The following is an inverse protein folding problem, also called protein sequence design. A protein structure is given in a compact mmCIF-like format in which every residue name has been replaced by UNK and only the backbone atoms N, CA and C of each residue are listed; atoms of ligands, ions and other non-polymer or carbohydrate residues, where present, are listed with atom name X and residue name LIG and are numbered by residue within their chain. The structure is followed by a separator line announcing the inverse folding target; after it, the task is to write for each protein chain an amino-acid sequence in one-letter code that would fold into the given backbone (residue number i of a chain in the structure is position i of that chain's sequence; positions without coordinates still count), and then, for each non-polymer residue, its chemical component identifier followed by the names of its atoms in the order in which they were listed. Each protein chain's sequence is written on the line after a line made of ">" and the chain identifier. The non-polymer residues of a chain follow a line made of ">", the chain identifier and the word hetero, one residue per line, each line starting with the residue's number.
data_IF_422712604413
#
_entry.id   IF_422712604413
#
_cell.length_a   1.000
_cell.length_b   1.000
_cell.length_c   1.000
_cell.angle_alpha   90.00
_cell.angle_beta   90.00
_cell.angle_gamma   90.00
#
_symmetry.space_group_name_H-M   'P 1'
#
loop_
_entity.id
_entity.type
_entity.pdbx_description
1 polymer ?
#
# COMPACT_ATOMS: atom_id res chain seq x y z
N UNK A 1 -26.01 -5.77 2.92
CA UNK A 1 -25.20 -6.56 2.77
C UNK A 1 -25.23 -7.83 3.90
N UNK A 2 -25.51 -9.03 3.39
CA UNK A 2 -25.33 -10.00 4.13
C UNK A 2 -24.00 -10.19 5.19
N UNK A 3 -24.11 -10.58 6.71
CA UNK A 3 -22.63 -10.88 7.55
C UNK A 3 -21.86 -10.88 6.40
N UNK A 4 -20.87 -10.06 5.87
CA UNK A 4 -19.76 -10.29 5.08
C UNK A 4 -18.47 -11.14 5.79
N UNK A 5 -18.52 -12.04 6.36
CA UNK A 5 -16.94 -12.87 6.92
C UNK A 5 -15.82 -12.17 6.02
N UNK A 6 -15.54 -11.14 6.85
CA UNK A 6 -14.05 -10.61 6.59
C UNK A 6 -13.08 -11.50 7.36
N UNK A 7 -11.93 -11.50 6.67
CA UNK A 7 -11.01 -12.70 7.25
C UNK A 7 -10.41 -11.91 8.24
N UNK A 8 -10.53 -12.74 9.62
CA UNK A 8 -10.32 -12.33 10.97
C UNK A 8 -8.57 -11.71 10.83
N UNK A 9 -8.60 -10.93 11.69
CA UNK A 9 -7.01 -10.14 11.68
C UNK A 9 -6.00 -11.43 11.96
N UNK A 10 -6.02 -12.73 12.54
CA UNK A 10 -5.40 -13.27 13.10
C UNK A 10 -5.21 -14.69 11.62
N UNK A 11 -6.32 -14.40 10.86
CA UNK A 11 -6.21 -15.57 9.23
C UNK A 11 -5.28 -14.59 8.63
N UNK A 12 -5.97 -13.51 8.45
CA UNK A 12 -4.94 -12.69 7.63
C UNK A 12 -3.75 -12.42 7.59
N UNK A 13 -3.05 -12.51 9.03
CA UNK A 13 -1.36 -12.67 9.45
C UNK A 13 -1.56 -13.65 8.97
N UNK A 14 -2.06 -14.90 9.33
CA UNK A 14 -1.86 -16.24 9.06
C UNK A 14 -1.20 -16.53 7.16
N UNK A 15 -2.54 -16.18 6.81
CA UNK A 15 -2.18 -16.48 5.46
C UNK A 15 -0.92 -15.67 4.63
N UNK A 16 -0.81 -14.53 5.30
CA UNK A 16 0.33 -13.74 4.96
C UNK A 16 1.98 -14.71 5.09
N UNK A 17 2.12 -15.03 6.50
CA UNK A 17 3.27 -15.72 6.97
C UNK A 17 3.25 -17.38 5.77
N UNK A 18 2.09 -17.71 5.77
CA UNK A 18 2.32 -19.00 5.22
C UNK A 18 2.63 -18.70 3.64
N UNK A 19 2.37 -17.52 2.93
CA UNK A 19 2.63 -17.13 1.43
C UNK A 19 4.34 -16.59 1.42
N UNK A 20 4.54 -15.73 2.33
CA UNK A 20 5.97 -15.67 2.55
C UNK A 20 6.78 -16.57 3.28
N UNK A 21 6.22 -17.95 3.81
CA UNK A 21 7.21 -18.93 4.08
C UNK A 21 7.09 -20.21 2.66
N UNK A 22 6.52 -20.28 1.75
CA UNK A 22 6.57 -20.46 0.52
C UNK A 22 7.31 -19.90 -0.25
N UNK A 23 7.74 -18.36 -0.56
CA UNK A 23 8.70 -17.55 -0.87
C UNK A 23 9.95 -18.01 -0.20
N UNK A 24 10.05 -17.63 0.55
CA UNK A 24 11.31 -17.98 1.15
C UNK A 24 11.63 -19.39 1.25
N UNK A 25 11.26 -20.65 0.69
CA UNK A 25 11.34 -22.31 0.57
C UNK A 25 11.93 -21.85 -0.94
N UNK A 26 11.66 -21.23 -2.17
CA UNK A 26 11.59 -21.24 -2.96
C UNK A 26 12.72 -20.23 -3.75
N UNK A 27 13.02 -19.02 -3.46
CA UNK A 27 13.05 -18.09 -3.92
C UNK A 27 14.80 -17.62 -2.81
N UNK A 28 15.94 -17.56 -3.25
CA UNK A 28 17.14 -17.23 -2.69
C UNK A 28 17.33 -16.07 -2.43
N UNK A 29 18.37 -15.44 -1.20
CA UNK A 29 18.36 -13.98 -1.92
C UNK A 29 17.33 -12.60 -2.37
N UNK A 30 16.26 -13.09 -1.51
CA UNK A 30 14.89 -11.99 -2.00
C UNK A 30 14.41 -11.33 -0.60
N UNK A 31 14.00 -9.90 -1.16
CA UNK A 31 13.42 -8.87 -0.43
C UNK A 31 11.86 -8.99 -0.75
N UNK A 32 10.90 -9.03 -0.12
CA UNK A 32 9.27 -9.52 0.02
C UNK A 32 9.31 -7.90 0.69
N UNK A 33 8.77 -7.05 -0.82
CA UNK A 33 7.98 -5.84 -0.42
C UNK A 33 6.65 -5.85 0.06
N UNK A 34 6.10 -6.29 0.92
CA UNK A 34 4.45 -5.56 1.50
C UNK A 34 3.96 -4.04 1.30
N UNK A 35 3.10 -4.23 0.61
CA UNK A 35 1.99 -3.18 0.52
C UNK A 35 1.28 -3.25 1.32
N UNK A 36 1.02 -2.34 2.36
CA UNK A 36 0.28 -2.31 2.96
C UNK A 36 -1.55 -2.14 2.78
N UNK A 37 -2.64 -2.46 3.26
CA UNK A 37 -3.78 -2.31 3.06
C UNK A 37 -3.95 -0.86 3.49
N UNK A 38 -4.20 0.27 2.09
CA UNK A 38 -4.95 1.47 2.49
C UNK A 38 -5.93 1.70 2.17
N UNK A 39 -6.53 3.15 2.84
CA UNK A 39 -7.61 3.04 3.09
C UNK A 39 -9.02 2.88 1.94
N UNK A 40 -9.65 2.41 2.06
CA UNK A 40 -10.93 1.76 1.29
C UNK A 40 -11.84 3.40 0.49
N UNK A 41 -11.21 4.53 0.82
CA UNK A 41 -11.86 5.59 0.45
C UNK A 41 -10.77 6.01 -0.77
N UNK A 42 -9.60 5.75 -0.93
CA UNK A 42 -8.89 6.23 -2.34
C UNK A 42 -9.91 5.34 -3.32
N UNK A 43 -10.67 4.46 -3.22
CA UNK A 43 -11.21 3.32 -4.12
C UNK A 43 -12.64 3.37 -4.13
N UNK A 44 -13.39 3.38 -2.93
CA UNK A 44 -14.37 3.60 -2.95
C UNK A 44 -15.55 5.10 -3.12
N UNK A 45 -14.64 6.09 -2.63
CA UNK A 45 -15.32 7.45 -3.27
C UNK A 45 -15.15 8.03 -4.28
N UNK A 46 -13.93 7.38 -4.80
CA UNK A 46 -13.42 7.52 -6.09
C UNK A 46 -14.97 7.63 -7.42
N UNK A 47 -15.51 6.68 -7.44
CA UNK A 47 -16.60 6.37 -8.00
C UNK A 47 -17.56 7.91 -7.90
N UNK A 48 -18.04 7.79 -6.02
CA UNK A 48 -18.87 8.77 -5.92
C UNK A 48 -18.98 10.37 -6.34
N UNK A 49 -17.12 10.56 -6.24
CA UNK A 49 -16.84 12.15 -6.26
C UNK A 49 -16.50 12.35 -8.30
N UNK A 50 -16.03 11.55 -8.80
CA UNK A 50 -15.90 11.80 -10.28
C UNK A 50 -17.17 11.30 -10.88
N UNK A 51 -18.64 10.62 -10.46
CA UNK A 51 -19.27 9.83 -11.52
C UNK A 51 -20.59 10.18 -10.83
N UNK A 52 -21.04 11.16 -10.43
CA UNK A 52 -21.93 12.04 -9.67
C UNK A 52 -23.74 11.09 -9.58
N UNK A 53 -23.89 9.94 -10.57
CA UNK A 53 -24.67 9.26 -11.19
C UNK A 53 -25.07 7.92 -9.71
N UNK A 54 -24.58 7.40 -9.62
CA UNK A 54 -24.47 6.39 -8.67
C UNK A 54 -24.62 6.78 -7.08
N UNK A 55 -25.76 7.41 -7.31
CA UNK A 55 -26.67 7.64 -5.96
C UNK A 55 -26.40 6.16 -4.31
N UNK A 56 -26.62 5.07 -4.92
CA UNK A 56 -26.34 4.02 -4.09
C UNK A 56 -25.51 3.79 -3.34
N UNK A 57 -24.01 4.52 -3.49
CA UNK A 57 -22.77 4.33 -2.56
C UNK A 57 -23.05 4.98 -1.17
N UNK A 58 -23.99 6.54 -1.40
CA UNK A 58 -24.49 7.31 0.29
C UNK A 58 -24.97 6.54 1.12
N UNK A 59 -25.18 5.34 1.06
CA UNK A 59 -25.85 4.16 1.62
C UNK A 59 -25.12 3.49 2.64
N UNK A 60 -23.85 3.48 2.71
CA UNK A 60 -22.42 2.59 2.83
C UNK A 60 -21.42 3.72 3.79
N UNK A 61 -21.87 4.12 4.49
CA UNK A 61 -21.04 5.14 5.25
C UNK A 61 -20.13 4.34 6.88
N UNK A 62 -21.58 3.52 7.01
CA UNK A 62 -21.28 2.34 7.88
C UNK A 62 -20.22 1.29 7.56
N UNK A 63 -20.14 1.28 6.37
CA UNK A 63 -19.28 -0.08 5.84
C UNK A 63 -18.64 0.52 5.45
N UNK A 64 -18.03 2.24 4.74
CA UNK A 64 -16.72 2.50 4.70
C UNK A 64 -15.87 2.62 5.55
N UNK A 65 -16.50 3.10 7.55
CA UNK A 65 -16.33 3.22 8.65
C UNK A 65 -15.77 1.70 8.56
N UNK A 66 -16.45 0.50 8.35
CA UNK A 66 -16.01 -0.84 9.51
C UNK A 66 -14.83 -1.37 8.20
N UNK A 67 -14.94 -1.07 7.23
CA UNK A 67 -13.77 -1.26 6.05
C UNK A 67 -12.52 -0.65 6.37
N UNK A 68 -12.93 0.69 7.04
CA UNK A 68 -11.60 1.14 7.06
C UNK A 68 -10.95 0.69 8.25
N UNK A 69 -11.93 0.26 9.30
CA UNK A 69 -10.96 -0.40 10.67
C UNK A 69 -10.14 -1.54 10.48
N UNK A 70 -11.02 -2.59 9.34
CA UNK A 70 -10.20 -3.48 8.52
C UNK A 70 -9.29 -2.97 7.85
N UNK A 71 -9.15 -2.36 7.20
CA UNK A 71 -7.92 -2.04 6.61
C UNK A 71 -6.62 -1.19 7.41
N UNK A 72 -6.72 -1.14 9.20
CA UNK A 72 -5.81 -0.28 9.86
C UNK A 72 -5.54 -1.33 10.29
N UNK A 73 -6.36 -2.44 10.74
CA UNK A 73 -5.60 -4.10 11.80
C UNK A 73 -4.95 -4.83 10.11
N UNK A 74 -5.49 -4.70 9.14
CA UNK A 74 -4.38 -5.68 8.15
C UNK A 74 -3.27 -4.71 8.27
N UNK A 75 -3.23 -3.67 7.98
CA UNK A 75 -1.94 -3.02 7.58
C UNK A 75 -0.99 -2.86 8.95
N UNK A 76 -1.59 -3.35 9.95
CA UNK A 76 -0.65 -3.12 11.38
C UNK A 76 -0.39 -4.90 11.17
N UNK A 77 -0.98 -5.59 10.37
CA UNK A 77 -0.51 -7.01 10.44
C UNK A 77 0.89 -7.09 9.68
N UNK A 78 0.78 -6.02 8.33
CA UNK A 78 2.10 -5.82 7.21
C UNK A 78 3.39 -5.47 8.24
N UNK A 79 3.48 -4.40 8.79
CA UNK A 79 3.97 -3.81 9.55
C UNK A 79 4.65 -5.13 11.10
N UNK A 80 3.91 -6.05 12.07
CA UNK A 80 4.31 -6.81 12.57
C UNK A 80 4.89 -7.68 12.33
N UNK A 81 4.53 -8.51 11.18
CA UNK A 81 5.64 -8.99 10.39
C UNK A 81 6.84 -9.05 9.84
N UNK A 82 7.05 -7.65 9.48
CA UNK A 82 8.18 -7.07 9.15
C UNK A 82 8.96 -6.78 11.07
N UNK A 83 8.72 -6.30 11.59
CA UNK A 83 9.01 -6.20 13.16
C UNK A 83 9.37 -7.44 13.98
N UNK A 84 8.57 -8.52 13.62
CA UNK A 84 8.75 -9.92 14.67
C UNK A 84 9.83 -10.21 13.59
N UNK A 85 9.95 -9.86 12.64
CA UNK A 85 11.63 -10.76 11.94
C UNK A 85 11.82 -12.13 12.10
N UNK A 86 10.93 -12.39 11.98
CA UNK A 86 10.74 -14.12 11.40
C UNK A 86 10.94 -14.91 10.55
N UNK A 87 10.90 -13.76 9.90
CA UNK A 87 11.25 -14.12 8.04
C UNK A 87 13.05 -13.60 7.89
N UNK A 88 13.42 -12.98 8.65
CA UNK A 88 14.72 -12.08 8.65
C UNK A 88 16.40 -12.67 8.63
N UNK A 89 17.17 -12.87 7.52
CA UNK A 89 17.99 -14.04 7.51
C UNK A 89 18.89 -13.52 6.25
N UNK A 90 20.12 -13.78 5.91
CA UNK A 90 21.26 -12.90 5.53
C UNK A 90 21.18 -12.82 3.55
N UNK A 91 19.94 -13.62 3.59
CA UNK A 91 19.55 -14.19 2.22
C UNK A 91 18.23 -13.76 1.65
N UNK A 92 17.10 -13.22 2.88
CA UNK A 92 16.10 -13.37 3.05
C UNK A 92 15.01 -12.26 4.04
N UNK A 93 14.71 -11.29 3.65
CA UNK A 93 13.61 -10.17 4.38
C UNK A 93 12.57 -9.67 3.69
N UNK A 94 11.72 -9.22 4.74
CA UNK A 94 10.34 -8.96 4.62
C UNK A 94 10.39 -7.57 5.05
N UNK A 95 9.78 -6.42 4.62
CA UNK A 95 9.60 -4.94 4.52
C UNK A 95 8.64 -4.70 3.89
N UNK A 96 7.82 -3.79 4.68
CA UNK A 96 6.47 -3.06 4.54
C UNK A 96 7.29 -1.98 4.01
N UNK A 97 6.29 -1.61 2.58
CA UNK A 97 6.01 -0.29 1.76
C UNK A 97 5.34 0.76 2.33
N UNK A 98 5.47 1.58 3.30
CA UNK A 98 4.33 2.78 3.48
C UNK A 98 4.09 3.70 3.10
N UNK A 99 4.37 3.84 1.54
CA UNK A 99 3.59 5.05 0.85
C UNK A 99 2.16 5.74 0.68
N UNK A 100 1.12 4.48 1.09
CA UNK A 100 -0.04 4.97 0.76
C UNK A 100 -0.63 4.64 2.09
N UNK A 101 0.06 4.56 3.22
CA UNK A 101 -0.93 4.96 4.62
C UNK A 101 -1.80 5.71 5.38
N UNK A 102 -1.14 7.10 5.10
CA UNK A 102 -2.12 8.23 5.12
C UNK A 102 -2.24 9.19 4.40
N UNK A 103 -2.69 8.29 2.95
CA UNK A 103 -3.42 8.54 2.14
C UNK A 103 -4.96 8.12 2.63
N UNK A 104 -6.26 9.22 2.90
CA UNK A 104 -7.28 8.67 2.70
C UNK A 104 -8.65 9.08 1.81
N UNK A 105 -8.34 9.77 0.61
CA UNK A 105 -9.38 11.16 0.17
C UNK A 105 -8.95 10.46 -1.54
N UNK A 106 -9.96 10.10 -2.48
CA UNK A 106 -9.21 9.91 -3.70
C UNK A 106 -8.44 10.94 -4.46
N UNK A 107 -7.72 10.49 -5.12
CA UNK A 107 -6.80 11.45 -5.91
C UNK A 107 -7.12 12.27 -6.99
N UNK A 108 -6.60 13.43 -6.84
CA UNK A 108 -6.66 14.83 -7.46
C UNK A 108 -5.58 14.80 -8.07
N UNK A 109 -6.09 15.51 -9.41
CA UNK A 109 -4.82 16.30 -10.26
C UNK A 109 -4.42 17.66 -9.89
N UNK A 110 -3.40 17.83 -10.41
CA UNK A 110 -2.68 19.30 -10.14
C UNK A 110 -3.71 20.20 -9.64
N UNK A 111 -4.78 20.63 -10.80
CA UNK A 111 -6.08 21.29 -10.39
C UNK A 111 -6.95 21.12 -9.37
N UNK A 112 -6.72 20.54 -8.99
CA UNK A 112 -7.38 19.81 -7.36
C UNK A 112 -9.08 19.46 -7.36
N UNK A 113 -8.80 18.94 -9.03
CA UNK A 113 -10.40 17.95 -9.23
C UNK A 113 -10.02 17.02 -9.05
N UNK A 114 -11.11 15.58 -8.97
CA UNK A 114 -11.04 14.42 -8.82
C UNK A 114 -9.88 13.60 -10.49
N UNK A 115 -9.27 12.83 -10.13
CA UNK A 115 -8.48 12.62 -11.10
C UNK A 115 -8.88 11.14 -11.79
N UNK A 116 -9.70 11.55 -12.67
CA UNK A 116 -10.69 10.28 -13.89
C UNK A 116 -9.24 9.55 -14.31
N UNK A 117 -8.20 10.26 -14.73
CA UNK A 117 -7.51 9.37 -15.38
C UNK A 117 -6.58 8.41 -14.25
N UNK A 118 -6.02 8.50 -13.16
CA UNK A 118 -5.50 7.64 -12.26
C UNK A 118 -6.43 6.43 -11.71
N UNK A 119 -7.87 6.37 -12.19
CA UNK A 119 -9.07 5.31 -12.14
C UNK A 119 -9.28 4.63 -13.47
N UNK A 120 -9.32 3.52 -13.74
CA UNK A 120 -9.91 2.49 -13.98
C UNK A 120 -11.55 3.21 -14.78
N UNK A 121 -12.44 2.57 -15.71
CA UNK A 121 -13.17 2.58 -16.85
C UNK A 121 -14.40 2.10 -15.42
N UNK A 122 -14.23 1.26 -14.66
CA UNK A 122 -15.04 1.04 -12.64
C UNK A 122 -14.78 1.99 -12.54
N UNK A 123 -14.11 2.89 -12.18
CA UNK A 123 -13.73 3.77 -11.10
C UNK A 123 -13.37 3.48 -9.49
N UNK A 124 -12.76 2.03 -9.46
CA UNK A 124 -12.40 1.14 -8.60
C UNK A 124 -10.62 1.04 -8.81
N UNK A 125 -10.90 0.63 -9.47
CA UNK A 125 -9.12 -0.43 -10.10
C UNK A 125 -8.49 1.07 -10.37
N UNK A 126 -6.67 1.19 -10.05
CA UNK A 126 -6.26 2.10 -10.83
C UNK A 126 -6.02 1.67 -12.12
N UNK A 127 -6.24 2.69 -12.82
CA UNK A 127 -5.70 2.79 -14.50
C UNK A 127 -4.11 2.02 -14.81
N UNK A 128 -3.98 1.98 -15.86
CA UNK A 128 -2.61 2.34 -16.15
C UNK A 128 -1.59 3.11 -15.86
N UNK A 129 -2.07 4.33 -15.91
CA UNK A 129 -1.37 5.96 -15.71
C UNK A 129 -1.32 5.26 -14.37
N UNK A 130 -2.32 5.21 -13.23
CA UNK A 130 -2.46 5.07 -12.14
C UNK A 130 -1.82 3.77 -11.19
N UNK A 131 -1.26 3.23 -11.93
CA UNK A 131 -0.75 2.16 -11.51
C UNK A 131 0.87 2.61 -12.15
N UNK A 132 1.21 3.04 -12.92
CA UNK A 132 2.39 4.12 -13.45
C UNK A 132 2.90 4.69 -11.95
N UNK A 133 1.95 5.40 -11.66
CA UNK A 133 2.54 6.50 -10.65
C UNK A 133 2.46 6.32 -8.97
N UNK A 134 1.56 4.90 -9.10
CA UNK A 134 2.14 3.92 -7.82
C UNK A 134 3.69 3.19 -7.86
N UNK A 135 3.97 2.85 -8.95
CA UNK A 135 5.25 2.22 -8.98
C UNK A 135 6.22 3.29 -9.10
N UNK A 136 5.89 4.57 -9.19
CA UNK A 136 7.29 5.63 -9.22
C UNK A 136 7.07 5.93 -7.63
N UNK A 137 6.27 6.16 -7.10
CA UNK A 137 6.19 6.45 -5.21
C UNK A 137 6.98 4.53 -4.70
N UNK A 138 6.26 3.68 -4.83
CA UNK A 138 6.94 2.67 -4.20
C UNK A 138 8.52 2.37 -4.90
N UNK A 139 9.13 2.84 -6.10
CA UNK A 139 10.04 2.45 -6.00
C UNK A 139 11.36 3.37 -5.21
N UNK A 140 10.30 5.01 -5.19
CA UNK A 140 11.33 5.42 -4.00
C UNK A 140 11.18 5.32 -2.52
N UNK A 141 9.80 4.36 -2.32
CA UNK A 141 9.63 4.38 -1.01
C UNK A 141 10.80 3.04 -0.78
N UNK A 142 11.14 1.79 -1.54
CA UNK A 142 11.69 0.90 -0.94
C UNK A 142 13.49 1.81 -1.13
N UNK A 143 13.95 2.29 -1.54
CA UNK A 143 15.58 2.98 -1.00
C UNK A 143 15.22 3.96 0.42
N UNK A 144 14.01 4.60 0.73
CA UNK A 144 14.25 5.25 2.29
C UNK A 144 13.89 4.38 3.08
N UNK A 145 14.79 4.44 4.28
CA UNK A 145 15.30 4.02 5.23
C UNK A 145 14.12 3.77 6.26
N UNK A 146 14.49 2.39 7.04
CA UNK A 146 13.34 2.04 7.62
C UNK A 146 13.04 2.96 8.63
N UNK A 147 11.78 3.55 9.33
CA UNK A 147 11.38 4.53 10.67
C UNK A 147 11.47 5.72 9.29
N UNK A 148 11.81 5.77 8.36
CA UNK A 148 12.34 7.49 7.29
C UNK A 148 10.64 7.23 6.05
N UNK A 149 10.44 6.19 5.94
CA UNK A 149 9.58 5.93 4.43
C UNK A 149 8.80 6.96 4.49
N UNK A 150 8.05 7.23 3.47
CA UNK A 150 7.12 8.04 3.13
C UNK A 150 6.03 7.16 3.49
N UNK A 151 5.02 7.97 4.13
CA UNK A 151 4.04 7.84 4.72
C UNK A 151 2.08 8.57 3.96
N UNK A 152 2.88 9.63 2.91
CA UNK A 152 1.94 10.08 1.81
C UNK A 152 2.61 10.06 0.78
N UNK A 153 2.28 9.64 -0.16
CA UNK A 153 2.62 9.98 -1.61
C UNK A 153 1.60 10.80 -2.09
N UNK A 154 2.56 12.06 -3.20
CA UNK A 154 1.59 13.05 -3.57
C UNK A 154 1.55 12.25 -5.17
N UNK A 155 0.51 11.47 -5.16
CA UNK A 155 -0.36 10.49 -6.54
C UNK A 155 -0.80 11.59 -7.36
N UNK A 156 -1.11 12.96 -7.33
CA UNK A 156 -1.37 13.80 -8.50
C UNK A 156 0.08 14.22 -9.05
N UNK A 157 1.12 13.78 -8.70
CA UNK A 157 2.54 14.30 -9.29
C UNK A 157 3.30 12.99 -10.08
N UNK A 158 2.78 13.10 -11.41
CA UNK A 158 3.61 12.03 -11.76
C UNK A 158 5.16 12.47 -12.31
N UNK A 159 5.19 13.40 -11.89
CA UNK A 159 7.08 14.18 -12.53
C UNK A 159 7.63 13.90 -11.60
N UNK A 160 7.23 12.77 -10.00
CA UNK A 160 8.46 12.71 -9.10
C UNK A 160 10.00 11.90 -10.03
N UNK A 161 10.76 12.39 -9.61
CA UNK A 161 12.14 11.99 -9.99
C UNK A 161 11.96 10.45 -9.57
N UNK A 162 12.65 9.19 -9.86
CA UNK A 162 12.95 8.40 -9.72
C UNK A 162 14.34 8.58 -9.40
N UNK A 163 14.18 7.75 -7.89
CA UNK A 163 15.68 7.85 -6.93
C UNK A 163 17.09 6.85 -7.51
N UNK A 164 17.89 7.06 -7.47
CA UNK A 164 19.38 5.84 -7.47
C UNK A 164 19.54 5.86 -5.87
N UNK A 165 20.07 4.63 -5.61
CA UNK A 165 20.97 4.41 -4.29
C UNK A 165 22.23 5.16 -4.21
N UNK A 166 22.45 5.99 -3.55
CA UNK A 166 23.36 6.88 -3.16
C UNK A 166 24.35 6.50 -2.18
N UNK A 167 25.72 7.01 -1.91
CA UNK A 167 26.63 6.45 -1.04
C UNK A 167 26.19 7.26 -0.07
N UNK A 168 26.21 6.79 1.00
CA UNK A 168 27.48 5.61 1.35
C UNK A 168 26.68 3.87 1.44
N UNK A 169 24.91 4.30 1.38
CA UNK A 169 24.60 3.46 1.30
C UNK A 169 23.77 3.07 0.48
N UNK A 170 24.33 2.53 -1.07
CA UNK A 170 23.80 2.02 -2.25
C UNK A 170 22.77 1.11 -2.31
N UNK A 171 21.94 0.72 -1.30
CA UNK A 171 20.92 -0.52 -1.37
C UNK A 171 19.66 -0.18 -1.16
N UNK A 172 18.84 -1.38 -1.30
CA UNK A 172 17.68 -0.97 -0.99
C UNK A 172 17.64 -1.19 0.38
N UNK A 173 16.28 -0.73 1.03
CA UNK A 173 16.99 -0.06 2.48
C UNK A 173 15.47 -1.76 3.19
N UNK A 174 16.22 -2.06 4.05
CA UNK A 174 15.86 -3.28 5.03
C UNK A 174 15.96 -3.24 6.02
N UNK A 175 15.58 -3.75 7.39
CA UNK A 175 15.60 -3.71 8.98
C UNK A 175 17.30 -3.80 8.89
N UNK A 176 18.26 -4.37 8.43
CA UNK A 176 19.57 -4.99 8.36
C UNK A 176 20.13 -3.54 7.96
N UNK A 177 19.97 -2.56 7.74
CA UNK A 177 20.78 -1.65 6.91
C UNK A 177 20.39 -0.35 7.33
N UNK A 178 19.12 -0.18 7.65
CA UNK A 178 18.13 1.44 8.19
C UNK A 178 18.76 1.71 9.33
N UNK A 179 19.13 0.82 10.26
CA UNK A 179 19.44 1.20 11.33
C UNK A 179 20.99 2.41 11.17
N UNK A 180 20.46 3.47 11.65
CA UNK A 180 21.42 4.23 12.28
C UNK A 180 21.84 4.46 13.32
#
# INVERSE_FOLDING_TARGET
>A
MSEENYISRGNYKKNIEEAISILRRNLPKTIVAIIPMWHPRLAIEAEYFIDKLNEECWSREKDVRRLHELSLEYREVAYEIQNERKFDSSDFTVVAQGFMDQLSEPVRDLNGAYNTKFYASDLFHMSKYGNAVLALHLWNCILEPIGKKNQRADLSNDGVAVQCPKQPYPYIRTLGNSLL
#
